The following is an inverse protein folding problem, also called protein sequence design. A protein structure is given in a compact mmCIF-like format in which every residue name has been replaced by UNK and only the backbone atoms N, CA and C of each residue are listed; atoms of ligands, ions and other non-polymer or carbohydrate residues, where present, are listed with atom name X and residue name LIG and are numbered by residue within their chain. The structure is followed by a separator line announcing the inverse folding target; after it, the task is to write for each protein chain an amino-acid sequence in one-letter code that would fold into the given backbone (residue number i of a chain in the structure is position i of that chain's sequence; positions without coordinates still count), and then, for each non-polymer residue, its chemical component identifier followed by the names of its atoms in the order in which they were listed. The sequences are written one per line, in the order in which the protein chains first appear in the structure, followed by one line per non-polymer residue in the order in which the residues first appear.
data_IF_330987681437
#
_entry.id   IF_330987681437
#
_cell.length_a   1.000
_cell.length_b   1.000
_cell.length_c   1.000
_cell.angle_alpha   90.00
_cell.angle_beta   90.00
_cell.angle_gamma   90.00
#
_symmetry.space_group_name_H-M   'P 1'
#
loop_
_entity.id
_entity.type
_entity.pdbx_description
1 polymer ?
#
# COMPACT_ATOMS: atom_id res chain seq x y z
N UNK A 1 14.14 15.12 22.83
CA UNK A 1 13.09 15.72 23.33
C UNK A 1 12.59 16.04 24.79
N UNK A 2 11.58 16.52 24.76
CA UNK A 2 11.74 17.90 26.49
C UNK A 2 11.08 16.82 27.35
N UNK A 3 10.73 17.16 28.28
CA UNK A 3 10.09 16.79 29.51
C UNK A 3 8.08 16.89 29.26
N UNK A 4 7.40 16.05 29.50
CA UNK A 4 5.77 16.39 29.12
C UNK A 4 5.47 17.77 29.29
N UNK A 5 6.00 17.74 30.79
CA UNK A 5 5.42 19.48 31.11
C UNK A 5 6.12 20.74 30.42
N UNK A 6 6.92 20.37 29.70
CA UNK A 6 7.86 21.54 29.13
C UNK A 6 7.34 21.51 27.83
N UNK A 7 6.50 20.75 27.17
CA UNK A 7 6.10 20.83 25.86
C UNK A 7 4.94 21.69 25.88
N UNK A 8 5.46 22.80 24.69
CA UNK A 8 4.39 23.86 24.26
C UNK A 8 4.85 24.67 24.87
N UNK A 9 6.14 25.34 25.64
CA UNK A 9 6.62 26.53 26.58
C UNK A 9 7.91 26.83 25.45
N UNK A 10 8.21 26.46 24.49
CA UNK A 10 9.51 26.80 23.73
C UNK A 10 11.18 26.73 24.30
N UNK A 11 10.99 25.39 25.31
CA UNK A 11 12.37 25.35 26.00
C UNK A 11 13.26 24.68 24.94
N UNK A 12 14.77 25.12 25.42
CA UNK A 12 15.71 24.25 24.77
C UNK A 12 15.39 23.17 24.40
N UNK A 13 15.94 22.42 22.96
CA UNK A 13 15.64 21.48 21.92
C UNK A 13 14.07 21.08 22.02
N UNK A 14 13.34 21.78 22.49
CA UNK A 14 11.77 21.42 21.84
C UNK A 14 11.30 21.46 20.23
N UNK A 15 11.05 20.44 19.97
CA UNK A 15 10.49 20.29 18.71
C UNK A 15 9.78 19.43 18.33
N UNK A 16 8.25 19.97 17.31
CA UNK A 16 7.27 19.47 17.01
C UNK A 16 7.64 18.39 15.74
N UNK A 17 8.22 17.27 16.29
CA UNK A 17 8.38 16.48 15.69
C UNK A 17 7.37 15.55 14.94
N UNK A 18 5.86 15.68 16.15
CA UNK A 18 4.94 14.72 15.68
C UNK A 18 4.23 15.49 13.98
N UNK A 19 4.04 17.05 14.10
CA UNK A 19 3.52 17.72 13.53
C UNK A 19 4.53 17.68 11.69
N UNK A 20 6.17 17.64 12.49
CA UNK A 20 6.72 17.99 11.01
C UNK A 20 7.05 16.32 10.65
N UNK A 21 6.22 15.30 10.81
CA UNK A 21 6.53 13.62 10.64
C UNK A 21 4.91 13.56 9.71
N UNK A 22 4.12 14.65 9.85
CA UNK A 22 2.64 14.09 9.37
C UNK A 22 2.59 13.75 7.70
N UNK A 23 3.57 14.57 7.52
CA UNK A 23 3.00 14.57 5.94
C UNK A 23 3.76 12.78 5.01
N UNK A 24 4.56 12.20 6.16
CA UNK A 24 5.73 11.42 6.07
C UNK A 24 5.33 10.12 6.54
N UNK A 25 3.98 9.82 7.68
CA UNK A 25 3.52 8.59 8.41
C UNK A 25 2.00 8.66 8.39
N UNK A 26 1.90 7.32 8.11
CA UNK A 26 1.08 7.37 8.48
C UNK A 26 -0.42 7.97 10.05
N UNK A 27 0.77 7.77 10.93
CA UNK A 27 -0.29 8.50 11.59
C UNK A 27 1.03 8.59 13.09
N UNK A 28 0.96 9.63 13.56
CA UNK A 28 1.51 10.19 14.54
C UNK A 28 1.21 10.13 16.48
N UNK A 29 2.41 9.76 16.97
CA UNK A 29 1.59 9.72 18.80
C UNK A 29 2.54 10.55 19.45
N UNK A 30 2.09 11.26 20.08
CA UNK A 30 2.51 12.22 21.17
C UNK A 30 2.37 11.26 22.51
N UNK A 31 3.57 10.94 23.30
CA UNK A 31 2.79 9.64 24.73
C UNK A 31 3.40 10.25 25.67
N UNK A 32 2.31 11.37 26.58
CA UNK A 32 2.33 12.13 27.49
C UNK A 32 2.50 11.38 28.56
N UNK A 33 1.58 10.53 29.06
CA UNK A 33 1.77 9.32 30.25
C UNK A 33 1.98 8.24 30.24
N UNK A 34 3.32 7.96 31.10
CA UNK A 34 3.87 6.86 30.97
C UNK A 34 2.97 5.22 30.44
N UNK A 35 1.66 5.27 31.43
CA UNK A 35 0.80 3.85 31.52
C UNK A 35 0.00 3.78 30.24
N UNK A 36 0.15 4.56 29.05
CA UNK A 36 0.05 4.46 27.92
C UNK A 36 0.85 3.75 26.90
N UNK A 37 1.70 4.04 27.63
CA UNK A 37 3.13 2.93 26.18
C UNK A 37 2.62 2.00 25.69
N UNK A 38 2.42 0.51 26.48
CA UNK A 38 1.56 -0.53 25.61
C UNK A 38 0.53 -0.21 24.74
N UNK A 39 -0.50 0.52 24.82
CA UNK A 39 -1.33 0.90 24.17
C UNK A 39 -0.97 1.47 22.70
N UNK A 40 -0.25 2.51 23.45
CA UNK A 40 0.26 3.48 22.18
C UNK A 40 1.24 2.30 21.21
N UNK A 41 2.21 1.89 21.50
CA UNK A 41 2.79 0.78 20.73
C UNK A 41 2.09 0.14 20.30
N UNK A 42 1.44 -0.73 20.87
CA UNK A 42 0.28 -1.82 19.99
C UNK A 42 -0.06 -1.17 19.03
N UNK A 43 -1.13 -0.16 18.95
CA UNK A 43 -1.87 0.48 18.21
C UNK A 43 -1.20 0.72 17.34
N UNK A 44 0.24 1.18 17.15
CA UNK A 44 1.31 1.98 16.44
C UNK A 44 1.20 1.05 15.11
N UNK A 45 1.67 -0.81 15.90
CA UNK A 45 2.47 -1.84 14.78
C UNK A 45 0.93 -2.20 14.27
N UNK A 46 0.06 -2.53 14.75
CA UNK A 46 -1.39 -2.09 14.36
C UNK A 46 -1.83 -1.67 12.89
N UNK A 47 -1.20 0.05 13.33
CA UNK A 47 -2.03 0.91 12.15
C UNK A 47 -0.91 0.78 10.97
N UNK A 48 0.75 0.58 11.49
CA UNK A 48 2.02 0.64 10.72
C UNK A 48 1.41 -0.88 9.72
N UNK A 49 1.16 -1.65 9.75
CA UNK A 49 0.85 -3.33 9.41
C UNK A 49 -0.33 -3.53 8.84
N UNK A 50 -1.14 -3.07 8.54
CA UNK A 50 -2.66 -3.18 8.15
C UNK A 50 -3.15 -2.13 7.15
N UNK A 51 -4.24 -2.20 6.04
CA UNK A 51 -4.39 -1.65 5.18
C UNK A 51 -3.25 -1.27 4.21
N UNK A 52 -2.56 -0.07 3.68
CA UNK A 52 -1.66 0.36 3.39
C UNK A 52 -0.59 0.33 3.95
N UNK A 53 0.33 -0.03 4.01
CA UNK A 53 1.28 -0.28 5.21
C UNK A 53 2.61 0.79 4.86
N UNK A 54 2.61 1.33 6.54
CA UNK A 54 3.57 2.64 6.59
C UNK A 54 4.11 3.14 7.42
N UNK A 55 4.98 4.00 7.73
CA UNK A 55 5.56 4.27 8.95
C UNK A 55 4.77 5.01 10.22
N UNK A 56 5.10 4.13 11.37
CA UNK A 56 4.13 5.32 12.15
C UNK A 56 5.09 5.68 13.07
N UNK A 57 5.10 7.21 14.11
CA UNK A 57 5.74 7.94 14.36
C UNK A 57 5.27 7.84 16.18
N UNK A 58 5.99 7.57 16.97
CA UNK A 58 5.74 7.48 18.49
C UNK A 58 6.95 8.79 19.09
N UNK A 59 6.29 9.93 19.62
CA UNK A 59 7.33 10.59 20.07
C UNK A 59 7.06 10.53 21.84
N UNK A 60 8.39 9.95 22.39
CA UNK A 60 8.47 9.67 24.04
C UNK A 60 9.11 10.73 24.53
N UNK A 61 8.62 11.38 25.36
CA UNK A 61 9.18 12.84 25.84
C UNK A 61 10.39 12.21 27.22
N UNK A 62 11.22 12.59 27.05
CA UNK A 62 12.37 12.45 28.29
C UNK A 62 11.90 11.54 29.76
N UNK A 63 10.69 12.45 30.37
CA UNK A 63 10.16 11.84 31.78
C UNK A 63 9.72 10.48 31.43
N UNK A 64 8.83 10.38 30.23
CA UNK A 64 8.06 9.10 30.24
C UNK A 64 9.00 8.46 29.95
N UNK A 65 9.77 8.17 29.35
CA UNK A 65 11.13 7.70 28.99
C UNK A 65 12.19 6.86 30.33
N UNK A 66 11.59 7.59 31.31
CA UNK A 66 12.03 6.75 32.69
C UNK A 66 11.51 6.65 33.79
N UNK A 67 10.09 6.89 33.27
CA UNK A 67 8.98 6.41 34.61
C UNK A 67 9.05 4.84 34.01
N UNK A 68 8.62 4.20 35.65
CA UNK A 68 8.31 2.92 35.87
C UNK A 68 6.86 2.72 35.50
N UNK A 69 6.70 1.84 35.22
CA UNK A 69 5.07 1.02 35.23
C UNK A 69 5.07 0.13 35.57
N UNK A 70 3.80 -0.38 35.58
CA UNK A 70 3.07 -1.79 35.65
C UNK A 70 3.05 -2.20 34.49
N UNK A 71 3.49 -2.77 33.55
CA UNK A 71 3.48 -2.85 32.38
C UNK A 71 2.39 -4.31 31.88
N UNK A 72 1.26 -4.35 30.96
CA UNK A 72 0.66 -5.21 30.64
C UNK A 72 0.34 -4.58 29.19
N UNK A 73 0.56 -5.53 28.49
CA UNK A 73 0.39 -5.58 27.14
C UNK A 73 -1.23 -6.13 26.33
N UNK A 74 -1.84 -4.78 25.58
CA UNK A 74 -3.10 -5.01 25.29
C UNK A 74 -3.00 -6.88 24.60
N UNK A 75 -4.13 -7.37 24.12
CA UNK A 75 -4.43 -8.39 24.14
C UNK A 75 -5.20 -8.46 22.59
N UNK A 76 -5.63 -7.02 22.37
CA UNK A 76 -6.89 -6.44 21.41
C UNK A 76 -6.29 -5.22 21.16
N UNK A 77 -6.56 -4.68 20.03
CA UNK A 77 -6.69 -3.17 18.93
C UNK A 77 -7.97 -3.18 18.69
N UNK A 78 -8.59 -2.16 19.38
CA UNK A 78 -9.44 -1.00 18.97
C UNK A 78 -9.13 0.51 18.47
N UNK A 79 -9.57 0.49 17.48
CA UNK A 79 -9.45 1.82 17.03
C UNK A 79 -10.25 2.56 16.22
N UNK A 80 -11.30 3.03 17.01
CA UNK A 80 -12.52 3.61 16.24
C UNK A 80 -13.19 4.20 15.22
N UNK A 81 -11.80 5.17 14.58
CA UNK A 81 -11.90 5.34 13.61
C UNK A 81 -11.04 4.80 12.05
N UNK A 82 -10.66 3.59 12.49
CA UNK A 82 -9.68 2.89 11.95
C UNK A 82 -9.86 1.43 11.84
N UNK A 83 -10.62 1.39 10.90
CA UNK A 83 -11.41 0.12 9.93
C UNK A 83 -10.79 -0.92 8.56
N UNK A 84 -9.38 -0.59 8.50
CA UNK A 84 -8.87 -1.29 7.81
C UNK A 84 -9.75 -2.61 6.86
N UNK A 85 -10.05 -2.47 5.63
CA UNK A 85 -10.81 -3.86 4.66
C UNK A 85 -9.75 -4.29 4.23
N UNK A 86 -9.68 -5.70 4.67
CA UNK A 86 -8.73 -7.13 4.27
C UNK A 86 -9.63 -7.67 3.17
N UNK A 87 -10.84 -7.63 2.83
CA UNK A 87 -11.99 -8.12 1.79
C UNK A 87 -12.42 -7.32 0.59
N UNK A 88 -12.19 -8.07 -0.66
CA UNK A 88 -12.78 -7.03 -1.84
C UNK A 88 -14.21 -6.98 -1.58
N UNK A 89 -15.55 -6.26 -2.27
CA UNK A 89 -16.79 -6.50 -2.30
C UNK A 89 -16.91 -7.59 -3.11
N UNK A 90 -18.13 -8.93 -2.91
CA UNK A 90 -18.01 -9.55 -3.53
C UNK A 90 -18.90 -9.18 -4.88
N UNK A 91 -19.89 -8.14 -5.44
CA UNK A 91 -20.42 -7.85 -5.89
C UNK A 91 -19.34 -6.85 -7.26
N UNK A 92 -18.53 -6.24 -7.23
CA UNK A 92 -17.28 -6.02 -7.44
C UNK A 92 -16.85 -7.01 -8.50
N UNK A 93 -16.47 -7.87 -7.56
CA UNK A 93 -15.08 -8.81 -8.39
C UNK A 93 -16.58 -9.70 -9.34
N UNK A 94 -17.54 -9.97 -8.91
CA UNK A 94 -18.64 -10.93 -10.22
C UNK A 94 -18.10 -9.84 -11.53
N UNK A 95 -18.34 -8.40 -11.02
CA UNK A 95 -18.55 -7.37 -12.58
C UNK A 95 -17.44 -7.41 -12.89
N UNK A 96 -16.19 -7.34 -12.05
CA UNK A 96 -14.63 -7.61 -12.73
C UNK A 96 -14.65 -8.67 -13.40
N UNK A 97 -15.10 -10.02 -13.37
CA UNK A 97 -14.79 -11.36 -13.87
C UNK A 97 -15.89 -11.14 -14.93
N UNK A 98 -16.84 -10.79 -14.79
CA UNK A 98 -17.43 -10.49 -16.28
C UNK A 98 -17.03 -9.43 -17.42
N UNK A 99 -16.44 -8.30 -16.95
CA UNK A 99 -15.74 -7.73 -18.37
C UNK A 99 -14.98 -8.44 -18.23
N UNK A 100 -13.66 -8.83 -17.66
CA UNK A 100 -12.74 -9.79 -18.21
C UNK A 100 -12.99 -11.16 -19.07
N UNK A 101 -14.39 -11.44 -18.44
CA UNK A 101 -14.22 -12.35 -19.89
C UNK A 101 -14.84 -12.33 -21.06
N UNK A 102 -14.94 -11.02 -21.46
CA UNK A 102 -15.75 -10.21 -22.43
C UNK A 102 -14.23 -9.59 -23.19
N UNK A 103 -13.14 -9.43 -22.58
CA UNK A 103 -12.12 -8.55 -22.55
C UNK A 103 -11.64 -9.49 -23.75
N UNK A 104 -11.08 -9.14 -25.38
CA UNK A 104 -10.36 -9.61 -26.03
C UNK A 104 -8.79 -9.25 -26.06
N UNK A 105 -8.17 -8.33 -25.65
CA UNK A 105 -6.42 -7.98 -24.85
C UNK A 105 -6.50 -7.62 -24.09
N UNK A 106 -7.09 -8.47 -23.09
CA UNK A 106 -6.62 -8.58 -21.67
C UNK A 106 -5.10 -8.26 -20.95
N UNK A 107 -4.71 -7.59 -20.15
CA UNK A 107 -3.49 -7.23 -19.65
C UNK A 107 -3.46 -6.85 -18.25
N UNK A 108 -2.36 -7.63 -17.76
CA UNK A 108 -2.22 -7.61 -16.08
C UNK A 108 -0.83 -6.41 -15.82
N UNK A 109 -1.60 -5.66 -14.81
CA UNK A 109 -0.21 -4.42 -14.60
C UNK A 109 -0.23 -4.74 -12.66
N UNK A 110 1.24 -5.78 -12.85
CA UNK A 110 1.58 -6.13 -11.72
C UNK A 110 2.28 -5.12 -10.50
N UNK A 111 1.66 -4.17 -9.59
CA UNK A 111 2.41 -3.42 -8.58
C UNK A 111 3.20 -4.24 -7.42
N UNK A 112 3.75 -3.07 -6.62
CA UNK A 112 4.32 -3.29 -5.52
C UNK A 112 3.54 -4.24 -4.52
N UNK A 113 2.21 -4.15 -4.03
CA UNK A 113 1.35 -4.23 -3.16
C UNK A 113 0.66 -5.96 -3.45
N UNK A 114 1.66 -6.56 -4.64
CA UNK A 114 1.06 -7.96 -4.52
C UNK A 114 2.40 -8.55 -3.64
N UNK A 115 3.43 -8.04 -2.95
CA UNK A 115 4.25 -8.48 -1.87
C UNK A 115 3.51 -8.62 -0.70
N UNK A 116 2.86 -8.90 -0.79
CA UNK A 116 2.05 -8.68 0.51
C UNK A 116 1.32 -9.94 0.33
N UNK A 117 1.36 -11.05 1.62
CA UNK A 117 0.82 -12.38 1.79
C UNK A 117 0.67 -13.36 0.23
N UNK A 118 0.45 -13.80 0.54
CA UNK A 118 0.35 -14.66 -0.94
C UNK A 118 -0.23 -14.28 -2.94
N UNK A 119 -0.32 -13.36 -2.58
CA UNK A 119 -0.99 -12.08 -3.47
C UNK A 119 -0.35 -12.66 -4.59
N UNK A 120 1.38 -12.38 -4.55
CA UNK A 120 2.19 -13.11 -5.86
C UNK A 120 2.05 -14.65 -6.78
N UNK A 121 1.57 -15.59 -5.55
CA UNK A 121 1.29 -16.85 -6.15
C UNK A 121 0.04 -17.04 -6.70
N UNK A 122 -0.72 -16.05 -6.15
CA UNK A 122 -2.19 -16.20 -6.74
C UNK A 122 -2.45 -15.43 -8.12
N UNK A 123 -1.40 -14.61 -8.08
CA UNK A 123 -1.88 -13.49 -9.38
C UNK A 123 -0.93 -14.67 -10.78
N UNK A 124 0.18 -15.35 -10.08
CA UNK A 124 1.01 -16.59 -11.41
C UNK A 124 0.13 -17.55 -11.84
N UNK A 125 -0.68 -17.63 -10.72
CA UNK A 125 -1.48 -19.02 -11.05
C UNK A 125 -2.83 -18.52 -11.94
N UNK A 126 -3.57 -16.94 -11.62
CA UNK A 126 -4.25 -16.75 -12.33
C UNK A 126 -3.93 -16.35 -13.62
N UNK A 127 -2.64 -15.27 -13.81
CA UNK A 127 -1.89 -15.56 -15.27
C UNK A 127 -1.81 -16.56 -16.21
N UNK A 128 -1.19 -17.51 -15.60
CA UNK A 128 -0.92 -18.72 -15.87
C UNK A 128 -2.55 -19.55 -16.76
N UNK A 129 -3.47 -19.47 -15.77
CA UNK A 129 -4.46 -20.54 -16.12
C UNK A 129 -5.67 -19.65 -16.92
N UNK A 130 -5.31 -18.35 -17.09
CA UNK A 130 -6.21 -17.37 -17.78
C UNK A 130 -5.34 -16.99 -19.53
N UNK A 131 -3.94 -17.33 -19.56
CA UNK A 131 -3.61 -17.12 -20.70
C UNK A 131 -2.70 -15.54 -20.57
N UNK A 132 -3.15 -14.63 -19.27
CA UNK A 132 -2.91 -13.17 -19.72
C UNK A 132 -1.83 -13.02 -20.00
N UNK A 133 -1.52 -12.22 -20.93
CA UNK A 133 -0.46 -11.39 -20.42
C UNK A 133 0.48 -10.23 -18.82
N UNK A 134 1.46 -10.50 -18.51
CA UNK A 134 1.94 -9.64 -17.31
C UNK A 134 2.63 -8.45 -17.78
N UNK A 135 2.66 -7.10 -17.47
CA UNK A 135 3.29 -6.27 -17.47
C UNK A 135 3.63 -5.88 -15.52
N UNK A 136 4.71 -5.37 -15.16
CA UNK A 136 5.01 -4.57 -13.57
C UNK A 136 5.05 -3.12 -13.66
N UNK A 137 4.89 -2.96 -12.92
CA UNK A 137 5.79 -1.16 -12.40
C UNK A 137 7.61 -1.52 -11.35
N UNK A 138 7.82 -0.75 -11.84
CA UNK A 138 9.42 -0.92 -10.89
C UNK A 138 9.00 -1.59 -9.73
N UNK A 139 7.94 -1.36 -9.10
CA UNK A 139 7.90 -1.64 -7.92
C UNK A 139 7.19 -3.02 -7.88
N UNK A 140 6.61 -3.24 -8.78
CA UNK A 140 6.06 -4.51 -9.06
C UNK A 140 7.54 -5.50 -9.49
N UNK A 141 8.49 -5.43 -10.10
CA UNK A 141 9.29 -6.08 -10.33
C UNK A 141 9.64 -7.63 -9.32
N UNK A 142 10.22 -8.81 -10.27
CA UNK A 142 9.84 -9.83 -9.37
C UNK A 142 8.99 -10.24 -8.96
N UNK A 143 7.68 -9.71 -9.33
CA UNK A 143 6.22 -10.29 -9.23
C UNK A 143 5.88 -11.46 -10.05
N UNK A 144 6.54 -11.25 -11.53
CA UNK A 144 6.38 -12.21 -12.00
C UNK A 144 8.09 -13.02 -12.42
N UNK A 145 8.45 -14.37 -12.82
CA UNK A 145 10.09 -14.78 -13.48
C UNK A 145 9.67 -14.31 -14.64
N UNK A 146 10.95 -13.84 -15.23
CA UNK A 146 11.90 -12.92 -16.03
C UNK A 146 11.27 -13.77 -17.34
N UNK A 147 11.80 -14.91 -17.25
CA UNK A 147 11.73 -16.17 -18.71
C UNK A 147 10.02 -16.63 -18.55
N UNK A 148 9.34 -16.36 -18.17
CA UNK A 148 8.37 -16.73 -18.42
C UNK A 148 7.57 -15.81 -19.55
N UNK A 149 6.85 -17.15 -20.41
CA UNK A 149 6.27 -16.22 -21.93
C UNK A 149 5.32 -15.36 -21.22
N UNK A 150 4.72 -14.87 -20.06
CA UNK A 150 3.86 -13.92 -20.08
C UNK A 150 3.98 -12.87 -19.67
N UNK A 151 5.60 -12.75 -19.53
CA UNK A 151 5.99 -11.47 -18.81
C UNK A 151 6.19 -10.59 -20.24
N UNK A 152 5.90 -9.69 -20.00
CA UNK A 152 6.34 -8.58 -20.75
C UNK A 152 7.31 -7.50 -20.63
N UNK A 153 7.31 -7.55 -19.46
CA UNK A 153 8.26 -6.47 -18.73
C UNK A 153 8.14 -5.60 -17.74
N UNK A 154 8.71 -4.09 -17.75
CA UNK A 154 8.03 -3.49 -16.91
C UNK A 154 7.90 -2.16 -17.74
N UNK A 155 6.70 -1.56 -17.51
CA UNK A 155 5.84 -0.34 -17.83
C UNK A 155 6.59 0.73 -17.46
N UNK A 156 6.14 2.03 -17.97
CA UNK A 156 6.51 3.35 -18.10
C UNK A 156 7.53 3.97 -18.49
N UNK A 157 8.09 5.06 -18.18
CA UNK A 157 9.09 5.99 -18.68
C UNK A 157 10.38 5.58 -19.14
N UNK A 158 11.16 4.40 -18.11
CA UNK A 158 12.27 3.73 -18.17
C UNK A 158 11.63 1.90 -18.45
N UNK A 159 10.52 1.99 -19.11
CA UNK A 159 10.30 0.76 -19.40
C UNK A 159 10.48 0.29 -20.62
N UNK A 160 10.04 -1.07 -20.90
CA UNK A 160 10.67 -1.77 -22.09
C UNK A 160 9.55 -1.47 -23.38
N UNK A 161 9.54 -1.33 -24.49
CA UNK A 161 8.81 -1.54 -25.84
C UNK A 161 8.19 -2.10 -25.59
N UNK A 162 8.16 -3.46 -25.26
CA UNK A 162 7.18 -4.70 -24.97
C UNK A 162 6.15 -4.35 -24.54
N UNK A 163 6.39 -4.06 -22.87
CA UNK A 163 5.54 -3.51 -22.13
C UNK A 163 4.63 -2.50 -22.64
N UNK A 164 5.20 -1.30 -22.77
CA UNK A 164 4.62 0.44 -23.65
C UNK A 164 3.67 -0.27 -24.27
N UNK A 165 3.89 -0.57 -25.31
CA UNK A 165 3.22 -1.65 -26.77
C UNK A 165 1.92 -2.59 -26.06
N UNK A 166 2.07 -3.21 -25.45
CA UNK A 166 1.03 -4.09 -24.77
C UNK A 166 -0.11 -3.11 -23.97
N UNK A 167 0.15 -2.00 -22.88
CA UNK A 167 -1.00 -1.46 -22.47
C UNK A 167 -1.48 -0.37 -23.57
N UNK A 168 -0.89 -0.13 -24.65
CA UNK A 168 -1.26 0.76 -25.03
C UNK A 168 -2.32 -0.17 -26.08
N UNK A 169 -2.02 -1.56 -26.37
CA UNK A 169 -2.90 -2.20 -27.05
C UNK A 169 -4.09 -2.85 -26.86
N UNK A 170 -3.99 -3.02 -25.23
CA UNK A 170 -5.22 -4.15 -24.27
C UNK A 170 -6.53 -3.20 -24.57
N UNK A 171 -7.47 -3.73 -24.23
CA UNK A 171 -8.74 -3.59 -24.19
C UNK A 171 -8.93 -3.30 -22.80
N UNK A 172 -8.45 -4.12 -21.88
CA UNK A 172 -8.74 -4.30 -20.64
C UNK A 172 -8.04 -4.46 -19.88
N UNK A 173 -7.53 -3.46 -18.66
CA UNK A 173 -5.94 -3.59 -17.98
C UNK A 173 -6.84 -3.53 -16.74
N UNK A 174 -6.21 -4.89 -15.89
CA UNK A 174 -6.22 -5.12 -14.71
C UNK A 174 -5.26 -5.02 -14.01
N UNK A 175 -5.34 -3.70 -12.67
CA UNK A 175 -4.23 -3.11 -11.84
C UNK A 175 -4.36 -3.96 -10.65
N UNK A 176 -3.17 -4.45 -10.10
CA UNK A 176 -3.35 -5.36 -9.20
C UNK A 176 -2.06 -5.00 -8.23
N UNK A 177 -2.76 -4.37 -7.07
CA UNK A 177 -1.73 -3.49 -5.78
C UNK A 177 -0.48 -2.27 -6.78
N UNK A 178 -1.01 -2.07 -7.92
CA UNK A 178 -0.09 -0.81 -8.62
C UNK A 178 -0.86 0.81 -8.71
N UNK A 179 -0.20 1.64 -8.30
CA UNK A 179 -0.33 2.88 -7.95
C UNK A 179 -0.20 3.39 -8.83
N UNK A 180 -1.42 4.01 -9.74
CA UNK A 180 -1.16 4.72 -11.31
C UNK A 180 -0.55 6.27 -11.47
N UNK A 181 0.76 6.16 -10.75
CA UNK A 181 1.95 7.19 -10.63
C UNK A 181 1.84 8.00 -12.13
N UNK A 182 2.44 8.89 -12.04
CA UNK A 182 2.58 9.45 -13.32
C UNK A 182 3.90 9.18 -14.11
N UNK A 183 5.11 8.35 -13.36
CA UNK A 183 5.86 7.38 -14.31
C UNK A 183 5.38 6.74 -14.86
N UNK A 184 4.58 6.03 -14.01
CA UNK A 184 3.70 4.77 -14.60
C UNK A 184 3.16 4.62 -15.91
N UNK A 185 2.26 5.53 -15.97
CA UNK A 185 1.46 5.72 -16.90
C UNK A 185 1.63 7.24 -18.06
N UNK A 186 3.34 7.43 -18.19
CA UNK A 186 4.00 8.28 -18.89
C UNK A 186 3.85 7.61 -20.20
N UNK A 187 3.48 6.50 -20.46
CA UNK A 187 3.82 5.47 -21.26
C UNK A 187 2.73 5.16 -21.97
N UNK A 188 1.41 5.87 -21.22
CA UNK A 188 0.21 5.31 -21.46
C UNK A 188 -0.57 6.22 -22.33
N UNK A 189 -1.01 5.98 -23.49
CA UNK A 189 -1.99 6.78 -24.27
C UNK A 189 -3.41 7.06 -23.54
N UNK A 190 -3.67 8.41 -23.33
CA UNK A 190 -5.06 8.79 -23.05
C UNK A 190 -6.42 7.85 -23.94
N UNK A 191 -7.13 6.72 -23.26
CA UNK A 191 -8.10 6.18 -24.21
C UNK A 191 -9.50 6.11 -23.61
N UNK A 192 -10.63 6.84 -24.07
CA UNK A 192 -11.53 6.21 -23.75
C UNK A 192 -12.22 5.09 -23.60
N UNK A 193 -11.96 4.03 -24.93
CA UNK A 193 -11.93 2.45 -24.94
C UNK A 193 -11.81 1.62 -24.06
N UNK A 194 -10.56 1.96 -22.94
CA UNK A 194 -9.83 1.28 -22.06
C UNK A 194 -10.96 0.91 -20.38
N UNK A 195 -11.45 -0.57 -20.66
CA UNK A 195 -11.87 -0.84 -19.59
C UNK A 195 -10.95 -1.06 -18.52
N UNK A 196 -10.55 -0.61 -17.28
CA UNK A 196 -9.73 -0.66 -16.22
C UNK A 196 -10.04 -1.10 -14.81
N UNK A 197 -9.44 -2.45 -14.11
CA UNK A 197 -10.34 -3.35 -13.47
C UNK A 197 -9.37 -2.72 -12.23
N UNK A 198 -9.10 -2.00 -11.04
CA UNK A 198 -8.47 -1.91 -10.23
C UNK A 198 -8.75 -2.39 -8.83
N UNK A 199 -7.88 -3.20 -8.43
CA UNK A 199 -7.25 -4.35 -7.12
C UNK A 199 -6.48 -3.52 -5.98
N UNK A 200 -6.83 -2.98 -5.16
CA UNK A 200 -5.83 -2.77 -4.40
C UNK A 200 -6.33 -2.13 -2.79
N UNK A 201 -5.84 -2.03 -1.75
CA UNK A 201 -5.80 -2.15 -0.54
C UNK A 201 -6.62 -0.84 0.26
N UNK A 202 -5.47 0.19 -0.56
CA UNK A 202 -5.97 1.91 -0.32
C UNK A 202 -7.40 1.79 -1.22
N UNK A 203 -8.68 2.54 -0.24
CA UNK A 203 -9.46 3.18 -1.45
C UNK A 203 -9.73 4.21 -2.43
N UNK A 204 -8.23 5.05 -1.77
CA UNK A 204 -7.61 6.22 -2.37
C UNK A 204 -7.17 6.34 -3.60
N UNK A 205 -6.50 5.02 -4.42
CA UNK A 205 -6.23 4.90 -5.21
C UNK A 205 -6.73 4.66 -6.66
#
# INVERSE_FOLDING_TARGET
QVNSDQIGRDVFQEADITGSAEPFVKHSYLLKRPEDTAEVFKRAFYIAGTGRRGPVLIDVPFDVQKAEIDFEYPDTVDIRSYRPSSTGNGNQIKRAAVQLASAKKPLILAGGGLFTGDAVNLMRKFAEHTDIPVVSTMMGLGAMPTNSPLFYGMLGMHGCKAANTAVNSCDTLVLLGARVGDRAIAAMEQRDDLTVIHVDIDPAE
#
